data_IF_123339890421
#
_entry.id   IF_123339890421
#
_cell.length_a   1.000
_cell.length_b   1.000
_cell.length_c   1.000
_cell.angle_alpha   90.00
_cell.angle_beta   90.00
_cell.angle_gamma   90.00
#
_symmetry.space_group_name_H-M   'P 1'
#
loop_
_entity.id
_entity.type
_entity.pdbx_description
1 polymer ?
#
# COMPACT_ATOMS: atom_id res chain seq x y z
N UNK A 1 -11.26 -4.75 -12.09
CA UNK A 1 -9.72 -4.13 -12.37
C UNK A 1 -9.03 -5.08 -12.05
N UNK A 2 -7.82 -5.03 -12.86
CA UNK A 2 -6.31 -6.17 -12.39
C UNK A 2 -5.69 -4.98 -12.22
N UNK A 3 -4.09 -5.53 -11.31
CA UNK A 3 -3.51 -4.81 -10.36
C UNK A 3 -2.38 -4.12 -11.62
N UNK A 4 -2.42 -4.73 -12.79
CA UNK A 4 -1.39 -3.66 -13.50
C UNK A 4 -1.95 -3.10 -14.88
N UNK A 5 -3.41 -2.94 -15.08
CA UNK A 5 -4.14 -2.42 -15.58
C UNK A 5 -4.54 -0.99 -14.78
N UNK A 6 -4.59 -1.43 -13.73
CA UNK A 6 -4.60 0.19 -12.30
C UNK A 6 -3.17 0.67 -12.30
N UNK A 7 -2.16 0.30 -12.68
CA UNK A 7 -0.88 0.43 -12.41
C UNK A 7 -0.81 1.57 -13.69
N UNK A 8 -0.97 0.86 -14.99
CA UNK A 8 -0.76 2.14 -16.37
C UNK A 8 -2.10 2.90 -16.22
N UNK A 9 -3.54 3.05 -15.69
CA UNK A 9 -3.97 3.88 -15.67
C UNK A 9 -3.38 4.70 -14.40
N UNK A 10 -3.19 4.57 -13.28
CA UNK A 10 -2.69 5.38 -12.60
C UNK A 10 -1.71 6.86 -13.11
N UNK A 11 -1.06 6.54 -14.23
CA UNK A 11 -0.27 7.18 -14.82
C UNK A 11 -0.91 8.46 -15.28
N UNK A 12 -2.06 8.84 -15.48
CA UNK A 12 -3.36 10.03 -15.92
C UNK A 12 -3.09 10.88 -14.35
N UNK A 13 -3.12 10.46 -13.65
CA UNK A 13 -3.07 11.29 -12.54
C UNK A 13 -1.75 11.76 -11.89
N UNK A 14 -0.42 11.40 -12.23
CA UNK A 14 0.91 11.24 -11.77
C UNK A 14 1.09 12.17 -12.16
N UNK A 15 1.06 13.20 -11.35
CA UNK A 15 1.26 14.88 -11.96
C UNK A 15 2.03 15.28 -10.94
N UNK A 16 3.39 14.80 -10.27
CA UNK A 16 4.02 15.43 -9.15
C UNK A 16 5.67 15.51 -10.16
N UNK A 17 6.26 16.52 -9.48
CA UNK A 17 7.61 16.86 -9.64
C UNK A 17 8.01 15.25 -9.72
N UNK A 18 9.05 15.50 -11.58
CA UNK A 18 9.50 14.50 -12.65
C UNK A 18 11.30 14.32 -11.89
N UNK A 19 11.62 15.23 -11.33
CA UNK A 19 12.88 15.42 -10.94
C UNK A 19 13.09 14.81 -9.42
N UNK A 20 12.30 14.78 -8.82
CA UNK A 20 12.20 13.94 -7.07
C UNK A 20 11.30 13.40 -6.89
N UNK A 21 10.36 12.71 -8.17
CA UNK A 21 9.95 11.20 -8.29
C UNK A 21 9.55 10.43 -7.70
N UNK A 22 10.87 9.51 -7.26
CA UNK A 22 11.19 8.29 -6.21
C UNK A 22 11.01 8.62 -4.69
N UNK A 23 11.47 10.34 -4.45
CA UNK A 23 11.54 10.22 -3.10
C UNK A 23 9.83 10.84 -2.74
N UNK A 24 9.06 11.56 -3.78
CA UNK A 24 7.99 11.94 -3.50
C UNK A 24 6.87 10.61 -3.37
N UNK A 25 7.07 9.76 -4.15
CA UNK A 25 5.90 8.49 -4.31
C UNK A 25 6.72 7.71 -2.88
N UNK A 26 7.57 7.44 -2.58
CA UNK A 26 7.87 6.80 -1.01
C UNK A 26 7.45 7.80 0.22
N UNK A 27 7.65 9.22 0.08
CA UNK A 27 7.12 9.85 1.73
C UNK A 27 5.37 9.82 1.42
N UNK A 28 4.82 10.02 -0.23
CA UNK A 28 3.04 9.74 -0.22
C UNK A 28 2.79 8.67 -0.15
N UNK A 29 3.23 7.11 -0.07
CA UNK A 29 3.07 6.11 0.20
C UNK A 29 3.39 5.87 2.30
N UNK A 30 4.25 6.51 2.79
CA UNK A 30 4.15 6.65 3.90
C UNK A 30 3.01 7.73 4.62
N UNK A 31 2.91 8.90 4.21
CA UNK A 31 1.94 9.57 4.56
C UNK A 31 0.53 8.80 4.36
N UNK A 32 0.38 8.43 3.05
CA UNK A 32 -1.07 7.97 2.98
C UNK A 32 -1.13 6.62 4.12
N UNK A 33 -0.31 5.82 4.23
CA UNK A 33 -0.65 4.96 4.79
C UNK A 33 -0.97 5.80 6.50
N UNK A 34 0.03 6.29 6.93
CA UNK A 34 -0.19 7.32 8.34
C UNK A 34 -1.75 7.71 8.15
N UNK A 35 -2.30 8.50 7.03
CA UNK A 35 -4.16 8.50 7.07
C UNK A 35 -4.92 7.38 7.28
N UNK A 36 -4.47 6.55 6.66
CA UNK A 36 -5.33 5.25 7.53
C UNK A 36 -5.38 4.69 8.98
N UNK A 37 -3.94 5.19 9.30
CA UNK A 37 -4.00 5.67 10.81
C UNK A 37 -4.94 6.53 11.54
N UNK A 38 -4.47 7.70 11.03
CA UNK A 38 -5.28 8.62 11.35
C UNK A 38 -7.11 8.61 11.65
N UNK A 39 -7.27 7.84 10.27
CA UNK A 39 -8.66 7.48 10.69
C UNK A 39 -9.62 6.55 11.62
N UNK A 40 -8.57 5.18 11.89
CA UNK A 40 -9.14 4.66 12.95
C UNK A 40 -8.38 5.50 14.21
N UNK A 41 -7.50 5.93 14.28
CA UNK A 41 -7.65 6.87 15.75
C UNK A 41 -8.65 7.50 15.88
N UNK A 42 -8.97 8.64 15.17
CA UNK A 42 -10.44 8.91 15.50
C UNK A 42 -11.73 8.22 15.45
N UNK A 43 -11.89 7.56 14.50
CA UNK A 43 -12.80 6.28 15.40
C UNK A 43 -13.08 5.80 17.15
N UNK A 44 -11.40 5.66 17.29
CA UNK A 44 -11.14 5.30 18.72
C UNK A 44 -11.52 6.40 19.65
N UNK A 45 -11.19 7.22 18.80
CA UNK A 45 -11.69 8.70 20.31
C UNK A 45 -12.92 9.42 19.99
N UNK A 46 -13.87 9.10 18.80
CA UNK A 46 -15.25 10.00 18.64
C UNK A 46 -15.84 8.50 18.71
N UNK A 47 -15.74 7.56 18.30
CA UNK A 47 -16.56 6.72 18.05
C UNK A 47 -16.68 5.30 19.02
N UNK A 48 -16.29 5.61 19.91
CA UNK A 48 -15.89 4.35 20.99
C UNK A 48 -15.44 3.75 20.99
N UNK A 49 -14.09 3.56 19.80
CA UNK A 49 -13.36 2.40 18.99
C UNK A 49 -14.66 1.29 18.46
N UNK A 50 -15.90 1.72 17.81
CA UNK A 50 -16.91 0.83 16.57
C UNK A 50 -16.29 1.65 15.82
N UNK A 51 -16.66 0.68 15.05
CA UNK A 51 -16.20 0.90 13.47
C UNK A 51 -17.64 1.12 12.49
N UNK A 52 -18.07 1.95 12.53
CA UNK A 52 -19.26 2.11 11.82
C UNK A 52 -18.73 2.21 10.27
N UNK A 53 -19.78 1.92 9.73
CA UNK A 53 -20.01 2.01 8.14
C UNK A 53 -19.35 3.28 7.32
N UNK A 54 -19.43 4.43 8.20
CA UNK A 54 -18.53 5.65 7.28
C UNK A 54 -17.00 5.33 7.60
N UNK A 55 -16.59 5.09 9.23
CA UNK A 55 -15.44 4.92 8.97
C UNK A 55 -14.79 4.07 8.19
N UNK A 56 -15.72 2.66 8.03
CA UNK A 56 -15.48 1.75 7.28
C UNK A 56 -14.29 2.35 5.91
N UNK A 57 -16.06 3.13 5.27
CA UNK A 57 -15.73 4.03 3.82
C UNK A 57 -14.10 4.76 3.89
N UNK A 58 -14.00 5.89 4.86
CA UNK A 58 -12.94 6.20 5.37
C UNK A 58 -11.82 5.58 5.23
N UNK A 59 -11.31 4.26 5.13
CA UNK A 59 -10.49 3.50 5.70
C UNK A 59 -10.46 2.70 3.94
N UNK A 60 -11.43 2.41 3.43
CA UNK A 60 -11.48 2.20 1.98
C UNK A 60 -10.75 3.34 1.13
N UNK A 61 -11.44 4.52 1.30
CA UNK A 61 -10.35 5.28 0.47
C UNK A 61 -8.83 6.12 0.77
N UNK A 62 -8.70 5.55 2.31
CA UNK A 62 -7.28 6.15 2.52
C UNK A 62 -6.39 4.76 1.91
N UNK A 63 -6.97 3.59 2.16
CA UNK A 63 -6.16 2.37 1.74
C UNK A 63 -5.92 2.72 0.13
N UNK A 64 -7.00 3.19 -0.60
CA UNK A 64 -6.94 3.24 -2.33
C UNK A 64 -5.83 4.33 -2.59
N UNK A 65 -5.91 5.00 -1.91
CA UNK A 65 -4.51 6.40 -2.08
C UNK A 65 -3.64 5.35 -1.97
N UNK A 66 -3.10 4.00 -0.84
CA UNK A 66 -2.13 3.50 -0.40
C UNK A 66 -1.74 2.97 -2.16
N UNK A 67 -2.75 2.14 -2.44
CA UNK A 67 -2.47 1.71 -3.56
C UNK A 67 -1.62 2.17 -4.70
N UNK A 68 -2.06 3.57 -5.13
CA UNK A 68 -1.81 4.60 -5.96
C UNK A 68 -0.25 4.82 -6.09
N UNK A 69 -0.19 4.93 -4.54
CA UNK A 69 1.24 5.17 -4.80
C UNK A 69 2.46 3.58 -4.64
N UNK A 70 1.56 3.08 -4.39
CA UNK A 70 2.29 1.30 -4.49
C UNK A 70 2.42 1.11 -5.75
N UNK A 71 1.21 1.42 -6.70
CA UNK A 71 1.44 1.25 -8.37
C UNK A 71 2.31 2.91 -8.67
N UNK A 72 2.72 3.91 -8.01
CA UNK A 72 3.74 4.67 -9.01
C UNK A 72 5.12 3.96 -8.31
N UNK A 73 5.22 3.73 -6.86
CA UNK A 73 6.39 3.15 -6.88
C UNK A 73 6.83 2.09 -7.85
N UNK A 74 6.02 0.89 -7.94
CA UNK A 74 6.16 0.10 -8.81
C UNK A 74 6.72 0.34 -10.15
N UNK A 75 6.27 1.91 -10.94
CA UNK A 75 6.48 2.31 -11.81
C UNK A 75 7.94 3.22 -11.66
N UNK A 76 8.57 3.70 -11.04
CA UNK A 76 9.51 4.23 -10.71
C UNK A 76 10.81 2.80 -10.39
N UNK A 77 10.40 2.14 -9.87
CA UNK A 77 11.40 1.18 -9.68
C UNK A 77 11.35 0.02 -10.46
N UNK A 78 10.80 0.07 -11.54
CA UNK A 78 10.95 -0.62 -13.63
C UNK A 78 10.32 -2.19 -13.40
N UNK A 79 9.30 -2.25 -12.42
CA UNK A 79 8.44 -3.34 -11.79
C UNK A 79 6.94 -3.05 -12.21
N UNK A 80 5.94 -4.08 -11.82
CA UNK A 80 4.94 -3.99 -11.98
C UNK A 80 3.85 -4.27 -10.84
N UNK A 81 2.74 -3.92 -10.12
CA UNK A 81 2.10 -4.70 -9.02
C UNK A 81 2.17 -6.17 -9.17
N UNK A 82 1.77 -6.61 -10.01
CA UNK A 82 1.58 -7.99 -9.87
C UNK A 82 2.86 -8.66 -9.61
N UNK A 83 4.59 -8.33 -10.54
CA UNK A 83 5.58 -8.52 -9.75
C UNK A 83 5.53 -8.05 -8.19
N UNK A 84 5.34 -6.92 -7.72
CA UNK A 84 5.71 -7.16 -6.35
C UNK A 84 4.78 -7.81 -5.57
N UNK A 85 3.62 -8.25 -5.99
CA UNK A 85 2.83 -9.04 -5.40
C UNK A 85 3.29 -10.98 -5.38
N UNK A 86 3.66 -11.20 -6.54
CA UNK A 86 4.27 -12.34 -6.68
C UNK A 86 5.60 -12.94 -6.21
N UNK A 87 6.08 -11.88 -5.87
CA UNK A 87 7.28 -11.51 -5.21
C UNK A 87 7.06 -12.14 -3.32
N UNK A 88 6.54 -10.75 -3.02
CA UNK A 88 5.51 -11.04 -1.51
C UNK A 88 5.35 -12.83 -1.24
N UNK A 89 4.24 -13.34 -2.37
CA UNK A 89 3.92 -14.60 -2.16
C UNK A 89 4.58 -16.10 -2.34
N UNK A 90 5.57 -15.53 -3.03
CA UNK A 90 6.76 -16.66 -2.98
C UNK A 90 7.67 -16.62 -1.67
N UNK A 91 7.88 -15.77 -1.49
CA UNK A 91 8.90 -15.33 0.12
C UNK A 91 7.71 -15.78 0.75
N UNK A 92 6.40 -15.39 1.38
CA UNK A 92 5.91 -15.75 2.00
C UNK A 92 5.54 -17.70 2.27
N UNK A 93 5.09 -18.19 0.84
CA UNK A 93 4.83 -19.66 0.46
C UNK A 93 6.67 -20.16 0.83
N UNK A 94 7.30 -19.96 0.65
CA UNK A 94 9.14 -20.53 0.92
C UNK A 94 8.60 -20.37 2.74
N UNK A 95 8.72 -19.20 3.51
CA UNK A 95 8.50 -19.23 4.63
C UNK A 95 7.32 -20.41 5.73
N UNK A 96 6.32 -20.77 5.21
CA UNK A 96 4.98 -21.55 5.28
C UNK A 96 5.76 -23.14 5.02
N UNK A 97 6.55 -23.12 3.95
CA UNK A 97 7.04 -24.52 3.76
C UNK A 97 7.74 -24.67 4.76
N UNK A 98 9.10 -23.83 5.30
CA UNK A 98 10.06 -24.22 6.24
C UNK A 98 9.43 -23.97 7.41
N UNK A 99 8.15 -23.79 7.83
CA UNK A 99 7.20 -23.44 9.14
C UNK A 99 8.56 -22.73 9.59
N UNK A 100 8.99 -21.71 8.97
CA UNK A 100 9.34 -20.46 9.63
C UNK A 100 8.84 -18.40 9.60
N UNK A 101 7.11 -19.02 9.27
CA UNK A 101 6.46 -17.44 9.06
C UNK A 101 6.82 -16.61 10.64
N UNK A 102 6.63 -17.37 12.02
CA UNK A 102 7.25 -16.66 12.83
C UNK A 102 8.62 -16.85 13.38
N UNK A 103 9.34 -15.57 12.18
CA UNK A 103 10.61 -15.72 12.27
C UNK A 103 10.98 -14.13 12.54
N UNK A 104 12.01 -13.84 12.35
CA UNK A 104 12.51 -12.00 12.26
C UNK A 104 13.37 -12.32 11.05
N UNK A 105 13.58 -10.79 10.43
CA UNK A 105 14.44 -10.37 8.85
C UNK A 105 13.84 -11.25 7.91
N UNK A 106 14.20 -10.64 6.80
CA UNK A 106 13.50 -11.03 5.33
C UNK A 106 14.09 -12.10 5.35
N UNK A 107 15.67 -12.71 5.54
CA UNK A 107 16.38 -13.53 5.05
C UNK A 107 16.35 -14.92 5.97
N UNK A 108 15.43 -15.02 7.00
CA UNK A 108 14.89 -15.94 7.48
C UNK A 108 14.80 -17.44 6.78
#
# INVERSE_FOLDING_TARGET
MKANEYQAWSEKTAIYPKDASMAYVILGLTNEAGEVAGKYKKCIRDDGGILTDERKAQLIDEAGDVCWYLARLAEELGTTLEDIMQRNHDKLEDRLARNVIKGSGDNR
#
